data_IF_583208288438
#
_entry.id   IF_583208288438
#
_cell.length_a   1.000
_cell.length_b   1.000
_cell.length_c   1.000
_cell.angle_alpha   90.00
_cell.angle_beta   90.00
_cell.angle_gamma   90.00
#
_symmetry.space_group_name_H-M   'P 1'
#
loop_
_entity.id
_entity.type
_entity.pdbx_description
1 polymer ?
#
# COMPACT_ATOMS: atom_id res chain seq x y z
N UNK A 1 5.63 -13.44 1.94
CA UNK A 1 4.30 -13.79 1.89
C UNK A 1 4.26 -14.79 2.83
N UNK A 2 5.30 -15.94 3.39
CA UNK A 2 5.56 -16.97 4.36
C UNK A 2 5.27 -16.84 5.92
N UNK A 3 5.67 -15.35 5.78
CA UNK A 3 5.18 -14.51 7.39
C UNK A 3 3.94 -15.00 7.34
N UNK A 4 3.12 -13.80 6.35
CA UNK A 4 1.49 -13.63 6.85
C UNK A 4 1.16 -15.31 6.60
N UNK A 5 1.30 -15.91 5.99
CA UNK A 5 0.76 -17.51 6.32
C UNK A 5 1.13 -18.28 7.42
N UNK A 6 2.35 -17.95 8.33
CA UNK A 6 2.34 -18.10 9.36
C UNK A 6 1.91 -17.79 10.22
N UNK A 7 1.28 -16.47 10.19
CA UNK A 7 1.00 -15.76 10.91
C UNK A 7 -0.96 -15.73 11.36
N UNK A 8 -0.89 -15.74 10.52
CA UNK A 8 -3.24 -16.03 10.21
C UNK A 8 -3.29 -17.45 9.76
N UNK A 9 -3.84 -18.20 10.70
CA UNK A 9 -4.18 -19.47 10.24
C UNK A 9 -5.14 -19.66 8.88
N UNK A 10 -6.13 -18.88 8.45
CA UNK A 10 -6.67 -18.59 7.30
C UNK A 10 -6.24 -18.28 5.88
N UNK A 11 -5.21 -18.13 5.93
CA UNK A 11 -3.93 -17.90 5.08
C UNK A 11 -3.71 -19.88 4.57
N UNK A 12 -3.59 -20.66 5.48
CA UNK A 12 -3.00 -21.72 5.70
C UNK A 12 -4.30 -22.68 4.54
N UNK A 13 -3.82 -23.24 3.69
CA UNK A 13 -4.77 -24.52 2.98
C UNK A 13 -5.16 -25.26 4.21
N UNK A 14 -6.59 -25.72 3.89
CA UNK A 14 -7.48 -26.44 5.08
C UNK A 14 -8.63 -27.02 4.41
N UNK A 15 -9.47 -28.01 4.72
CA UNK A 15 -10.62 -27.92 4.61
C UNK A 15 -11.76 -26.89 4.78
N UNK A 16 -12.49 -26.82 3.65
CA UNK A 16 -13.95 -26.34 3.52
C UNK A 16 -14.84 -26.83 4.01
N UNK A 17 -16.34 -26.25 4.33
CA UNK A 17 -17.01 -26.52 5.27
C UNK A 17 -17.75 -27.88 4.76
N UNK A 18 -17.26 -28.20 3.34
CA UNK A 18 -17.73 -29.52 2.60
C UNK A 18 -16.48 -30.64 2.90
N UNK A 19 -15.61 -30.32 3.52
CA UNK A 19 -14.73 -30.94 3.62
C UNK A 19 -13.37 -31.06 2.60
N UNK A 20 -13.65 -30.36 1.17
CA UNK A 20 -13.05 -30.18 0.04
C UNK A 20 -11.59 -29.21 0.30
N UNK A 21 -11.06 -29.62 -0.40
CA UNK A 21 -9.92 -28.25 -0.10
C UNK A 21 -10.05 -26.92 -0.38
N UNK A 22 -10.09 -25.86 0.91
CA UNK A 22 -10.25 -25.09 0.59
C UNK A 22 -9.15 -24.00 -0.05
N UNK A 23 -9.44 -22.83 -0.57
CA UNK A 23 -8.68 -21.89 -1.44
C UNK A 23 -7.30 -22.09 -0.79
N UNK A 24 -6.08 -22.08 -1.75
CA UNK A 24 -4.72 -22.33 -1.74
C UNK A 24 -4.20 -20.88 -0.91
N UNK A 25 -3.51 -20.46 -0.02
CA UNK A 25 -2.84 -19.34 0.33
C UNK A 25 -2.74 -18.27 -0.65
N UNK A 26 -1.72 -18.42 -1.92
CA UNK A 26 -1.44 -18.12 -3.04
C UNK A 26 -2.94 -17.20 -3.54
N UNK A 27 -4.01 -18.27 -3.84
CA UNK A 27 -5.14 -17.85 -4.08
C UNK A 27 -5.73 -16.65 -3.51
N UNK A 28 -5.91 -16.82 -2.08
CA UNK A 28 -6.23 -15.77 -0.81
C UNK A 28 -5.09 -14.72 -1.13
N UNK A 29 -4.07 -14.80 -1.26
CA UNK A 29 -2.95 -13.67 -1.26
C UNK A 29 -3.04 -12.81 -2.86
N UNK A 30 -3.11 -13.63 -3.99
CA UNK A 30 -3.66 -12.99 -5.37
C UNK A 30 -4.76 -11.92 -5.59
N UNK A 31 -5.67 -12.46 -4.76
CA UNK A 31 -6.58 -11.66 -4.49
C UNK A 31 -6.96 -10.50 -3.83
N UNK A 32 -6.09 -10.30 -2.38
CA UNK A 32 -5.70 -9.37 -1.79
C UNK A 32 -5.09 -8.38 -2.54
N UNK A 33 -3.89 -8.85 -3.27
CA UNK A 33 -2.90 -8.36 -4.34
C UNK A 33 -3.66 -7.24 -5.29
N UNK A 34 -4.44 -8.24 -5.71
CA UNK A 34 -5.27 -7.90 -6.90
C UNK A 34 -6.36 -6.52 -6.67
N UNK A 35 -7.14 -6.73 -5.44
CA UNK A 35 -7.57 -5.07 -5.03
C UNK A 35 -7.01 -4.08 -4.81
N UNK A 36 -5.53 -4.65 -4.18
CA UNK A 36 -4.71 -3.13 -3.89
C UNK A 36 -4.05 -2.68 -5.13
N UNK A 37 -3.37 -3.55 -6.29
CA UNK A 37 -3.07 -2.96 -7.30
C UNK A 37 -3.68 -2.24 -8.14
N UNK A 38 -4.91 -2.64 -8.50
CA UNK A 38 -5.94 -2.25 -9.37
C UNK A 38 -6.55 -1.72 -9.12
N UNK A 39 -7.20 -0.81 -7.50
CA UNK A 39 -8.21 -0.21 -6.91
C UNK A 39 -9.99 -0.56 -7.65
N UNK A 40 -9.42 -2.06 -8.03
CA UNK A 40 -10.68 -2.53 -8.61
C UNK A 40 -11.91 -2.84 -7.82
N UNK A 41 -13.39 -2.54 -8.39
CA UNK A 41 -13.95 -3.59 -7.36
C UNK A 41 -14.20 -5.01 -8.06
N UNK A 42 -14.37 -5.74 -6.67
CA UNK A 42 -14.79 -6.93 -6.24
C UNK A 42 -15.17 -7.99 -7.43
N UNK A 43 -16.01 -7.62 -8.33
CA UNK A 43 -16.64 -8.04 -9.48
C UNK A 43 -15.49 -8.19 -10.69
N UNK A 44 -14.44 -7.40 -10.85
CA UNK A 44 -13.59 -7.95 -11.74
C UNK A 44 -12.48 -8.20 -11.33
N UNK A 45 -12.50 -9.14 -10.09
CA UNK A 45 -11.95 -10.12 -9.85
C UNK A 45 -12.34 -11.12 -9.55
N UNK A 46 -13.68 -11.45 -9.89
CA UNK A 46 -14.46 -12.60 -9.93
C UNK A 46 -13.68 -13.46 -11.26
N UNK A 47 -13.66 -12.39 -12.36
CA UNK A 47 -13.23 -12.60 -13.64
C UNK A 47 -12.16 -13.29 -13.96
N UNK A 48 -10.96 -13.11 -12.35
CA UNK A 48 -9.35 -13.05 -12.57
C UNK A 48 -9.55 -14.63 -11.97
N UNK A 49 -10.20 -14.61 -10.24
CA UNK A 49 -10.08 -15.71 -9.39
C UNK A 49 -11.18 -16.79 -9.09
N UNK A 50 -12.06 -16.32 -9.93
CA UNK A 50 -13.30 -17.03 -9.78
C UNK A 50 -13.67 -16.98 -8.19
N UNK A 51 -13.84 -16.31 -7.13
CA UNK A 51 -13.73 -15.83 -6.31
C UNK A 51 -14.95 -15.06 -5.27
N UNK A 52 -15.80 -15.19 -4.80
CA UNK A 52 -16.71 -14.07 -4.38
C UNK A 52 -16.61 -13.34 -3.43
N UNK A 53 -17.07 -12.12 -3.64
CA UNK A 53 -16.33 -10.74 -3.69
C UNK A 53 -16.33 -10.68 -1.80
N UNK A 54 -16.97 -11.56 -1.08
CA UNK A 54 -17.10 -11.03 0.47
C UNK A 54 -15.64 -12.07 0.96
N UNK A 55 -15.20 -12.86 -0.02
CA UNK A 55 -14.12 -13.55 0.63
C UNK A 55 -12.81 -13.02 0.22
N UNK A 56 -13.09 -12.33 -0.66
CA UNK A 56 -11.63 -11.12 -1.80
C UNK A 56 -12.00 -10.16 -0.62
N UNK A 57 -12.83 -9.53 -0.20
CA UNK A 57 -12.63 -8.80 1.20
C UNK A 57 -12.16 -8.93 2.41
N UNK A 58 -12.39 -10.54 2.69
CA UNK A 58 -11.75 -10.99 3.48
C UNK A 58 -10.39 -11.28 3.95
N UNK A 59 -10.07 -11.90 2.54
CA UNK A 59 -8.52 -11.88 2.61
C UNK A 59 -8.06 -10.63 2.48
N UNK A 60 -8.21 -9.26 2.10
CA UNK A 60 -8.16 -7.72 1.84
C UNK A 60 -7.78 -7.71 3.44
N UNK A 61 -8.81 -7.41 4.36
CA UNK A 61 -8.56 -7.34 5.49
C UNK A 61 -8.12 -8.02 6.28
N UNK A 62 -7.80 -9.11 6.33
CA UNK A 62 -7.02 -10.53 7.00
C UNK A 62 -5.35 -9.94 6.54
N UNK A 63 -4.96 -9.82 4.99
CA UNK A 63 -3.78 -9.40 5.15
C UNK A 63 -3.23 -8.23 5.02
N UNK A 64 -4.18 -7.05 5.49
CA UNK A 64 -3.86 -5.74 6.30
C UNK A 64 -3.23 -6.00 7.64
N UNK A 65 -4.32 -6.97 8.44
CA UNK A 65 -3.85 -7.05 9.67
C UNK A 65 -2.55 -7.90 9.60
N UNK A 66 -2.41 -8.52 8.70
CA UNK A 66 -0.89 -9.25 9.38
C UNK A 66 0.06 -9.02 8.79
N UNK A 67 0.47 -7.80 7.47
CA UNK A 67 0.69 -6.82 7.19
C UNK A 67 1.33 -6.00 8.26
N UNK A 68 0.38 -5.21 9.43
CA UNK A 68 0.66 -4.55 10.28
C UNK A 68 0.97 -4.95 11.29
N UNK A 69 0.78 -6.17 11.55
CA UNK A 69 1.06 -7.07 12.79
C UNK A 69 2.57 -7.56 12.46
N UNK A 70 2.82 -8.04 11.48
CA UNK A 70 4.52 -8.47 11.20
C UNK A 70 5.66 -7.00 11.15
N UNK A 71 4.78 -6.53 9.97
CA UNK A 71 5.92 -5.24 9.72
C UNK A 71 5.85 -4.02 10.24
N UNK A 72 5.12 -3.87 11.54
CA UNK A 72 4.60 -2.51 12.01
C UNK A 72 5.79 -1.71 12.81
N UNK A 73 6.19 -2.87 13.58
CA UNK A 73 7.51 -2.19 14.03
C UNK A 73 8.80 -2.02 13.26
N UNK A 74 8.53 -2.75 12.23
CA UNK A 74 10.22 -2.20 11.06
C UNK A 74 9.75 -1.34 9.86
N UNK A 75 8.56 -0.96 9.85
CA UNK A 75 8.41 -0.12 8.54
C UNK A 75 7.42 0.77 8.61
N UNK A 76 6.68 0.76 9.70
CA UNK A 76 5.60 1.43 9.39
C UNK A 76 5.54 2.19 10.91
N UNK A 77 6.58 2.58 11.48
CA UNK A 77 6.86 2.80 12.83
C UNK A 77 7.14 4.55 12.51
N UNK A 78 7.22 5.20 13.17
CA UNK A 78 7.84 6.85 12.89
C UNK A 78 9.26 6.63 12.83
N UNK A 79 10.07 7.29 12.23
CA UNK A 79 11.74 7.36 11.99
C UNK A 79 12.01 7.83 13.31
N UNK A 80 13.05 6.86 14.00
CA UNK A 80 14.07 6.74 15.34
C UNK A 80 14.72 8.49 15.07
N UNK A 81 15.23 8.78 16.30
CA UNK A 81 16.80 9.42 15.98
C UNK A 81 17.93 8.58 15.69
N UNK A 82 17.97 7.24 15.70
CA UNK A 82 18.97 6.44 15.29
C UNK A 82 18.64 6.32 13.36
N UNK A 83 17.63 6.22 13.13
CA UNK A 83 17.23 6.23 11.34
C UNK A 83 17.59 7.69 10.71
N UNK A 84 17.27 8.95 11.43
CA UNK A 84 17.62 9.91 11.15
C UNK A 84 18.67 10.22 10.92
N UNK A 85 19.81 9.25 12.01
CA UNK A 85 20.88 10.25 12.08
C UNK A 85 21.68 9.37 11.04
N UNK A 86 21.33 7.99 11.03
CA UNK A 86 22.00 7.23 9.65
C UNK A 86 21.60 7.67 8.34
N UNK A 87 20.54 8.29 7.98
CA UNK A 87 20.00 8.88 6.63
C UNK A 87 20.93 9.82 6.66
N UNK A 88 21.03 11.25 7.49
CA UNK A 88 22.01 12.36 7.65
C UNK A 88 23.50 12.06 7.14
N UNK A 89 23.73 10.84 7.86
CA UNK A 89 25.43 10.61 7.67
C UNK A 89 25.21 9.96 6.23
N UNK A 90 24.11 9.42 5.35
CA UNK A 90 24.07 9.03 4.23
C UNK A 90 24.20 9.72 3.08
N UNK A 91 23.24 10.58 3.03
CA UNK A 91 23.19 12.07 2.52
C UNK A 91 24.15 13.00 2.87
N UNK A 92 24.79 13.51 4.04
CA UNK A 92 25.69 14.17 3.87
C UNK A 92 27.36 13.74 2.50
N UNK A 93 27.39 12.29 3.16
CA UNK A 93 28.52 11.84 2.22
C UNK A 93 28.48 11.84 0.40
N UNK A 94 26.90 12.43 0.15
CA UNK A 94 26.30 12.44 -1.01
C UNK A 94 26.21 13.67 -1.04
N UNK A 95 26.61 14.85 -0.10
CA UNK A 95 27.07 16.27 -0.29
C UNK A 95 25.64 17.18 -0.07
N UNK A 96 24.88 16.16 0.31
CA UNK A 96 23.42 16.77 0.99
C UNK A 96 23.35 16.90 2.56
N UNK A 97 24.24 17.70 3.05
CA UNK A 97 24.47 17.51 4.92
C UNK A 97 23.34 17.49 5.47
N UNK A 98 22.49 18.03 5.24
CA UNK A 98 20.89 18.22 6.07
C UNK A 98 19.94 18.02 5.33
N UNK A 99 19.71 17.04 4.45
CA UNK A 99 18.64 16.61 3.59
C UNK A 99 18.31 15.50 4.02
N UNK A 100 17.21 15.24 5.01
CA UNK A 100 16.94 13.58 5.13
C UNK A 100 15.95 13.41 4.65
N UNK A 101 15.66 13.25 3.52
CA UNK A 101 14.78 13.03 2.31
C UNK A 101 14.72 13.84 0.59
N UNK A 102 14.66 13.32 0.03
CA UNK A 102 14.40 13.89 -1.23
C UNK A 102 12.94 13.75 -1.42
N UNK A 103 12.10 15.29 -1.66
CA UNK A 103 10.67 15.13 -1.87
C UNK A 103 10.70 15.29 -3.67
N UNK A 104 9.93 14.52 -4.54
CA UNK A 104 9.82 14.93 -5.81
C UNK A 104 7.79 15.48 -5.89
N UNK A 105 7.28 16.14 -6.39
CA UNK A 105 6.20 16.48 -6.84
C UNK A 105 6.08 16.57 -8.24
N UNK A 106 4.96 15.94 -8.00
CA UNK A 106 4.30 15.30 -9.42
C UNK A 106 3.28 16.27 -9.89
N UNK A 107 2.81 17.00 -10.48
CA UNK A 107 1.90 18.14 -10.51
C UNK A 107 0.57 17.62 -11.65
N UNK A 108 -0.38 17.31 -11.59
CA UNK A 108 -1.14 16.87 -12.72
C UNK A 108 -2.46 17.48 -12.63
N UNK A 109 -3.51 18.03 -14.23
CA UNK A 109 -4.54 18.95 -14.29
C UNK A 109 -5.55 17.49 -13.99
N UNK A 110 -6.06 17.81 -13.10
CA UNK A 110 -7.21 17.23 -13.00
C UNK A 110 -8.48 17.69 -13.91
N UNK A 111 -8.39 17.25 -14.82
CA UNK A 111 -9.41 16.93 -15.80
C UNK A 111 -11.13 16.95 -15.41
N UNK A 112 -11.70 16.19 -14.65
CA UNK A 112 -12.40 15.76 -14.15
C UNK A 112 -12.59 16.11 -12.41
N UNK A 113 -12.49 16.88 -12.07
CA UNK A 113 -12.33 17.66 -11.04
C UNK A 113 -13.83 18.05 -10.79
N UNK A 114 -14.60 17.23 -9.57
CA UNK A 114 -15.62 18.69 -9.32
C UNK A 114 -15.72 19.90 -8.86
N UNK A 115 -16.79 20.26 -9.40
CA UNK A 115 -17.06 21.75 -9.18
C UNK A 115 -16.80 22.38 -8.50
N UNK A 116 -17.67 21.57 -7.21
CA UNK A 116 -17.65 22.25 -5.67
C UNK A 116 -16.12 21.70 -4.73
N UNK A 117 -15.05 21.72 -5.91
CA UNK A 117 -13.81 21.49 -5.20
C UNK A 117 -12.66 22.10 -6.46
N UNK A 118 -13.33 22.74 -7.15
CA UNK A 118 -12.53 23.52 -8.24
C UNK A 118 -11.77 24.96 -7.79
N UNK A 119 -12.51 25.30 -6.64
CA UNK A 119 -12.23 26.07 -6.51
C UNK A 119 -10.70 26.28 -5.29
N UNK A 120 -10.75 25.10 -4.68
CA UNK A 120 -9.79 24.37 -3.71
C UNK A 120 -8.31 24.38 -4.31
N UNK A 121 -8.62 23.61 -5.21
CA UNK A 121 -7.37 23.00 -6.24
C UNK A 121 -6.91 23.79 -7.56
N UNK A 122 -8.16 25.01 -7.71
CA UNK A 122 -7.12 25.65 -8.98
C UNK A 122 -6.68 27.38 -7.93
N UNK A 123 -5.14 27.21 -8.54
CA UNK A 123 -4.06 28.05 -8.64
C UNK A 123 -4.06 28.61 -9.21
N UNK A 124 -2.87 29.84 -9.71
CA UNK A 124 -2.30 30.52 -10.39
C UNK A 124 -2.73 30.43 -11.87
N UNK A 125 -2.84 28.92 -12.65
CA UNK A 125 -2.97 28.57 -13.71
C UNK A 125 -4.37 28.30 -13.92
N UNK A 126 -5.32 28.77 -13.11
CA UNK A 126 -6.92 28.91 -13.49
C UNK A 126 -7.17 27.36 -13.85
N UNK A 127 -6.82 26.37 -13.65
CA UNK A 127 -7.01 24.95 -13.59
C UNK A 127 -6.68 24.22 -12.20
N UNK A 128 -8.30 23.19 -12.31
CA UNK A 128 -7.19 22.10 -11.02
C UNK A 128 -6.57 21.07 -11.37
N UNK A 129 -6.16 21.05 -9.95
CA UNK A 129 -4.53 20.52 -10.42
C UNK A 129 -4.69 19.42 -8.71
N UNK A 130 -4.05 18.25 -9.12
CA UNK A 130 -3.51 17.21 -8.07
C UNK A 130 -1.96 17.29 -7.78
N UNK A 131 -1.74 17.47 -6.61
CA UNK A 131 -0.26 17.24 -6.55
C UNK A 131 0.20 15.98 -5.87
N UNK A 132 0.63 15.28 -6.33
CA UNK A 132 1.02 13.98 -5.71
C UNK A 132 2.72 14.06 -5.20
N UNK A 133 3.44 14.28 -3.94
CA UNK A 133 4.07 14.20 -3.19
C UNK A 133 4.43 13.21 -2.90
N UNK A 134 5.95 12.60 -2.95
CA UNK A 134 7.02 11.47 -2.91
C UNK A 134 7.92 11.86 -2.28
N UNK A 135 8.41 11.39 -1.01
CA UNK A 135 9.23 11.34 -0.21
C UNK A 135 10.23 10.17 -0.31
N UNK A 136 11.32 10.04 -1.07
CA UNK A 136 12.08 9.14 -0.85
C UNK A 136 13.19 8.99 -0.01
N UNK A 137 13.83 7.91 0.46
CA UNK A 137 14.98 8.08 1.63
C UNK A 137 15.67 6.94 1.36
N UNK A 138 17.05 7.14 1.55
CA UNK A 138 17.69 5.77 1.40
C UNK A 138 17.08 4.44 1.76
N UNK A 139 16.60 4.40 3.04
CA UNK A 139 15.90 3.18 3.44
C UNK A 139 14.23 3.04 3.00
N UNK A 140 14.19 1.74 3.07
CA UNK A 140 12.94 1.33 3.14
C UNK A 140 11.79 2.01 3.61
N UNK A 141 12.10 2.24 4.93
CA UNK A 141 11.08 2.47 6.05
C UNK A 141 11.13 4.24 6.21
N UNK A 142 10.61 4.69 6.71
CA UNK A 142 10.20 6.21 6.94
C UNK A 142 10.29 6.28 8.01
#
# INVERSE_FOLDING_TARGET
>A
MNDIVQYDDYFKQGLDVVGRDSFSPHLKLTSAFGMLAYGCSTYSLDETCRIAESIVLLCLRKFFSAITSTNYAQYLHAPTVDDNRHLLHHVAQRGFPHMIVSIDCMHWEWKNCPTGWAGQFTGHKKKPKIFLEVVASYNTWI
#
